data_IF_117750333155
#
_entry.id   IF_117750333155
#
_cell.length_a   1.000
_cell.length_b   1.000
_cell.length_c   1.000
_cell.angle_alpha   90.00
_cell.angle_beta   90.00
_cell.angle_gamma   90.00
#
_symmetry.space_group_name_H-M   'P 1'
#
loop_
_entity.id
_entity.type
_entity.pdbx_description
1 polymer ?
#
# COMPACT_ATOMS: atom_id res chain seq x y z
N UNK A 1 27.87 8.59 16.03
CA UNK A 1 26.59 8.80 17.09
C UNK A 1 26.79 8.78 18.64
N UNK A 2 27.11 9.66 19.29
CA UNK A 2 27.16 10.10 20.61
C UNK A 2 26.24 9.59 21.29
N UNK A 3 26.15 8.60 22.09
CA UNK A 3 24.97 7.99 22.60
C UNK A 3 24.27 8.53 24.08
N UNK A 4 25.30 9.32 24.74
CA UNK A 4 24.73 10.27 25.82
C UNK A 4 24.18 11.57 25.31
N UNK A 5 24.21 11.72 24.36
CA UNK A 5 23.56 13.06 23.97
C UNK A 5 21.41 12.55 23.74
N UNK A 6 21.55 11.44 23.51
CA UNK A 6 20.04 10.76 23.45
C UNK A 6 19.60 10.46 24.93
N UNK A 7 20.55 10.39 25.90
CA UNK A 7 20.25 9.70 27.30
C UNK A 7 19.36 10.69 28.24
N UNK A 8 19.73 12.27 27.54
CA UNK A 8 19.43 13.39 28.16
C UNK A 8 17.78 13.77 27.59
N UNK A 9 17.87 13.20 27.00
CA UNK A 9 16.44 13.33 26.38
C UNK A 9 15.05 11.85 26.96
N UNK A 10 15.42 10.99 27.71
CA UNK A 10 14.88 9.96 28.31
C UNK A 10 14.27 10.31 29.66
N UNK A 11 13.28 9.98 30.39
CA UNK A 11 13.27 10.36 31.46
C UNK A 11 13.79 9.53 32.55
N UNK A 12 14.03 9.96 33.66
CA UNK A 12 15.46 9.50 34.44
C UNK A 12 15.71 8.18 34.50
N UNK A 13 14.30 7.52 35.07
CA UNK A 13 14.59 6.26 35.17
C UNK A 13 14.76 5.13 33.74
N UNK A 14 14.26 5.62 32.53
CA UNK A 14 14.39 4.90 31.42
C UNK A 14 15.79 5.31 31.04
N UNK A 15 16.31 6.46 31.11
CA UNK A 15 17.68 6.47 31.29
C UNK A 15 18.77 5.96 31.93
N UNK A 16 18.75 5.66 33.22
CA UNK A 16 19.16 4.70 33.88
C UNK A 16 19.09 2.94 33.61
N UNK A 17 17.78 2.80 33.37
CA UNK A 17 17.51 1.50 32.96
C UNK A 17 18.37 0.98 31.17
N UNK A 18 18.44 2.38 30.70
CA UNK A 18 19.10 2.22 29.12
C UNK A 18 20.61 1.65 29.63
N UNK A 19 21.37 2.71 30.40
CA UNK A 19 22.48 2.82 30.70
C UNK A 19 22.99 1.42 31.17
N UNK A 20 22.08 1.55 32.24
CA UNK A 20 22.11 -0.82 32.65
C UNK A 20 22.34 -1.55 31.40
N UNK A 21 21.34 -1.61 30.83
CA UNK A 21 21.62 -2.66 29.67
C UNK A 21 22.73 -2.07 28.93
N UNK A 22 23.03 -0.92 28.24
CA UNK A 22 24.12 -0.88 27.56
C UNK A 22 25.23 -1.35 27.94
N UNK A 23 25.69 -0.91 29.43
CA UNK A 23 26.94 -1.72 30.34
C UNK A 23 26.66 -3.22 30.45
N UNK A 24 25.35 -3.54 30.46
CA UNK A 24 25.84 -5.13 30.31
C UNK A 24 26.07 -5.93 28.76
N UNK A 25 25.46 -5.18 27.70
CA UNK A 25 25.95 -5.35 26.11
C UNK A 25 27.69 -4.98 26.20
N UNK A 26 28.27 -3.87 26.93
CA UNK A 26 29.82 -3.79 26.56
C UNK A 26 30.31 -4.50 27.03
N UNK A 27 29.78 -5.46 28.86
CA UNK A 27 30.88 -6.35 29.27
C UNK A 27 30.55 -7.67 28.50
N UNK A 28 29.42 -7.85 28.23
CA UNK A 28 29.26 -9.46 27.78
C UNK A 28 30.40 -9.56 26.86
N UNK A 29 31.21 -10.31 27.18
CA UNK A 29 32.33 -10.86 26.65
C UNK A 29 32.01 -11.40 24.76
N UNK A 30 32.96 -10.65 23.85
CA UNK A 30 32.43 -10.89 21.94
C UNK A 30 32.88 -12.35 22.16
N UNK A 31 31.83 -13.33 22.07
CA UNK A 31 32.18 -14.60 22.09
C UNK A 31 31.90 -14.52 19.76
N UNK A 32 33.35 -14.94 19.44
CA UNK A 32 33.86 -15.44 18.66
C UNK A 32 32.54 -16.55 17.83
N UNK A 33 31.66 -16.57 17.45
CA UNK A 33 30.91 -17.42 17.25
C UNK A 33 31.75 -18.71 16.81
N UNK A 34 31.40 -19.83 17.25
CA UNK A 34 32.10 -20.75 17.78
C UNK A 34 32.53 -21.56 15.60
N UNK A 35 33.36 -22.15 15.41
CA UNK A 35 33.76 -22.08 14.11
C UNK A 35 32.98 -22.99 13.25
N UNK A 36 32.22 -23.82 13.78
CA UNK A 36 31.05 -24.47 13.49
C UNK A 36 29.77 -24.01 13.77
N UNK A 37 29.30 -22.69 13.93
CA UNK A 37 28.30 -22.05 14.12
C UNK A 37 27.41 -22.08 12.51
N UNK A 38 28.10 -21.79 11.39
CA UNK A 38 27.53 -21.98 10.33
C UNK A 38 27.10 -23.07 9.59
N UNK A 39 28.29 -24.12 9.94
CA UNK A 39 27.99 -25.48 9.79
C UNK A 39 26.92 -26.22 10.56
N UNK A 40 26.64 -26.17 11.50
CA UNK A 40 25.31 -26.24 12.64
C UNK A 40 24.16 -25.70 11.59
N UNK A 41 24.16 -24.30 11.46
CA UNK A 41 23.24 -23.77 10.96
C UNK A 41 22.13 -24.38 9.72
N UNK A 42 23.46 -24.84 8.83
CA UNK A 42 23.51 -25.53 7.31
C UNK A 42 22.94 -26.62 7.89
N UNK A 43 23.71 -27.12 9.00
CA UNK A 43 22.98 -28.66 8.74
C UNK A 43 21.36 -28.89 9.55
N UNK A 44 21.06 -27.61 10.23
CA UNK A 44 19.89 -27.52 10.78
C UNK A 44 18.89 -27.40 9.91
N UNK A 45 19.44 -26.32 8.75
CA UNK A 45 18.65 -26.18 7.73
C UNK A 45 18.26 -27.33 6.76
N UNK A 46 19.35 -28.30 6.51
CA UNK A 46 18.98 -29.56 6.17
C UNK A 46 18.65 -30.47 6.50
N UNK A 47 18.18 -30.78 7.53
CA UNK A 47 17.02 -31.59 8.81
C UNK A 47 15.96 -30.87 8.45
N UNK A 48 15.87 -29.71 8.29
CA UNK A 48 14.60 -28.96 8.76
C UNK A 48 13.65 -29.45 6.95
N UNK A 49 14.37 -28.96 6.07
CA UNK A 49 14.13 -29.73 4.34
C UNK A 49 13.51 -31.43 4.37
N UNK A 50 14.17 -31.82 4.97
CA UNK A 50 14.30 -33.57 4.64
C UNK A 50 13.17 -33.77 5.86
N UNK A 51 12.48 -33.16 6.47
CA UNK A 51 11.42 -33.44 7.57
C UNK A 51 10.17 -32.61 7.03
N UNK A 52 10.27 -31.52 5.72
CA UNK A 52 9.13 -30.85 5.36
C UNK A 52 9.55 -31.07 3.67
N UNK A 53 8.71 -31.99 3.09
CA UNK A 53 9.39 -31.90 1.83
C UNK A 53 8.55 -31.13 0.49
N UNK A 54 7.44 -30.31 1.08
CA UNK A 54 6.08 -29.91 0.38
C UNK A 54 6.68 -28.28 0.34
N UNK A 55 8.52 -27.43 0.40
CA UNK A 55 8.26 -26.45 -0.28
C UNK A 55 9.46 -26.64 -1.36
N UNK A 56 8.70 -26.77 -2.10
CA UNK A 56 9.32 -26.57 -3.74
C UNK A 56 10.62 -26.70 -4.42
N UNK A 57 11.05 -27.45 -5.20
CA UNK A 57 11.73 -27.34 -6.29
C UNK A 57 12.01 -28.10 -7.71
N UNK A 58 10.69 -27.14 -8.32
CA UNK A 58 10.98 -27.82 -9.94
C UNK A 58 11.80 -27.64 -10.50
N UNK A 59 12.78 -28.97 -11.34
CA UNK A 59 14.27 -28.62 -12.07
C UNK A 59 13.76 -28.43 -13.20
N UNK A 60 14.55 -27.27 -13.70
CA UNK A 60 15.28 -26.64 -15.34
C UNK A 60 15.09 -27.86 -15.60
N UNK A 61 14.97 -28.88 -16.46
CA UNK A 61 15.08 -29.51 -17.80
C UNK A 61 15.81 -28.98 -19.00
N UNK A 62 17.11 -29.25 -19.26
CA UNK A 62 17.74 -28.93 -20.11
C UNK A 62 17.52 -30.44 -21.00
N UNK A 63 16.75 -30.50 -22.37
CA UNK A 63 16.41 -30.82 -23.62
C UNK A 63 17.43 -32.09 -24.03
N UNK A 64 17.44 -33.33 -23.31
CA UNK A 64 17.92 -34.27 -24.38
C UNK A 64 16.74 -35.84 -24.52
N UNK A 65 16.40 -35.32 -26.04
CA UNK A 65 15.81 -36.30 -26.47
C UNK A 65 16.07 -37.99 -26.34
N UNK A 66 14.76 -38.87 -25.89
CA UNK A 66 15.24 -40.29 -26.39
C UNK A 66 13.83 -40.51 -27.46
N UNK A 67 14.39 -40.59 -28.66
CA UNK A 67 13.30 -41.46 -29.74
C UNK A 67 12.44 -42.64 -29.64
N UNK A 68 11.67 -42.70 -29.64
CA UNK A 68 11.10 -43.71 -30.46
C UNK A 68 9.30 -43.77 -30.26
N UNK A 69 8.85 -44.13 -31.91
CA UNK A 69 7.69 -45.06 -31.69
C UNK A 69 6.38 -44.31 -31.82
N UNK A 70 4.95 -43.98 -32.81
CA UNK A 70 4.37 -44.17 -33.35
C UNK A 70 3.39 -43.24 -32.36
N UNK A 71 2.72 -41.79 -33.87
CA UNK A 71 2.18 -40.96 -33.54
C UNK A 71 1.41 -40.95 -34.42
N UNK A 72 0.30 -41.27 -35.42
CA UNK A 72 -0.24 -40.85 -36.30
C UNK A 72 -1.85 -40.99 -36.54
N UNK A 73 -2.62 -41.73 -35.23
CA UNK A 73 -3.79 -41.85 -35.21
C UNK A 73 -4.72 -41.21 -33.99
N UNK A 74 -3.69 -40.54 -33.12
CA UNK A 74 -4.45 -39.55 -31.99
C UNK A 74 -5.17 -37.92 -32.10
N UNK A 75 -4.14 -37.44 -33.37
CA UNK A 75 -4.59 -36.06 -33.86
C UNK A 75 -5.98 -36.10 -34.20
N UNK A 76 -6.76 -36.53 -34.87
CA UNK A 76 -7.83 -36.19 -35.29
C UNK A 76 -9.08 -36.32 -34.00
N UNK A 77 -8.63 -36.57 -32.97
CA UNK A 77 -9.80 -37.22 -31.94
C UNK A 77 -9.48 -35.90 -31.07
N UNK A 78 -7.92 -35.20 -30.51
CA UNK A 78 -7.66 -34.02 -29.94
C UNK A 78 -8.21 -32.80 -30.77
N UNK A 79 -8.28 -32.69 -31.88
CA UNK A 79 -8.66 -31.31 -32.72
C UNK A 79 -10.25 -31.10 -32.56
N UNK A 80 -11.15 -32.18 -32.06
CA UNK A 80 -12.82 -32.14 -32.33
C UNK A 80 -12.95 -31.74 -30.59
N UNK A 81 -12.43 -32.23 -29.83
CA UNK A 81 -12.42 -32.00 -28.21
C UNK A 81 -12.20 -30.41 -28.06
N UNK A 82 -10.85 -30.20 -28.60
CA UNK A 82 -10.91 -28.84 -28.71
C UNK A 82 -11.23 -27.54 -29.33
N UNK A 83 -11.84 -27.98 -29.95
CA UNK A 83 -13.10 -27.17 -30.80
C UNK A 83 -14.34 -26.92 -29.83
N UNK A 84 -14.69 -28.61 -29.00
CA UNK A 84 -15.86 -27.83 -28.44
C UNK A 84 -15.46 -27.43 -27.38
N UNK A 85 -14.54 -27.26 -26.77
CA UNK A 85 -14.25 -26.57 -25.67
C UNK A 85 -13.69 -25.39 -25.50
N UNK A 86 -13.62 -24.81 -27.00
CA UNK A 86 -13.17 -23.07 -27.27
C UNK A 86 -15.10 -22.51 -27.24
N UNK A 87 -15.80 -23.63 -27.99
CA UNK A 87 -17.09 -23.11 -28.28
C UNK A 87 -17.77 -23.09 -27.27
N UNK A 88 -17.43 -23.51 -26.20
CA UNK A 88 -18.30 -23.47 -24.27
C UNK A 88 -17.76 -22.31 -23.54
N UNK A 89 -16.58 -22.12 -24.02
CA UNK A 89 -15.99 -20.98 -23.42
C UNK A 89 -16.11 -19.51 -23.85
N UNK A 90 -17.06 -19.42 -25.03
CA UNK A 90 -17.20 -18.41 -25.84
C UNK A 90 -18.42 -17.83 -25.48
N UNK A 91 -19.79 -19.03 -25.04
CA UNK A 91 -21.01 -17.92 -24.54
C UNK A 91 -21.07 -17.95 -22.71
N UNK A 92 -19.73 -18.15 -22.41
CA UNK A 92 -19.65 -17.43 -21.05
C UNK A 92 -19.00 -16.52 -20.36
N UNK A 93 -18.12 -16.02 -21.46
CA UNK A 93 -17.54 -14.59 -21.66
C UNK A 93 -18.42 -13.67 -20.55
N UNK A 94 -17.88 -13.63 -19.43
CA UNK A 94 -18.61 -12.12 -18.51
C UNK A 94 -17.95 -10.77 -20.23
N UNK A 95 -18.95 -9.96 -20.36
CA UNK A 95 -18.76 -9.10 -21.07
C UNK A 95 -17.12 -8.38 -20.81
N UNK A 96 -16.52 -7.90 -21.98
CA UNK A 96 -15.19 -7.33 -21.76
C UNK A 96 -15.65 -6.16 -21.05
N UNK A 97 -14.51 -5.98 -20.34
CA UNK A 97 -15.00 -4.66 -18.75
C UNK A 97 -15.25 -3.62 -19.96
N UNK A 98 -16.57 -2.65 -19.92
CA UNK A 98 -17.10 -1.68 -20.68
C UNK A 98 -16.07 -0.77 -20.06
N UNK A 99 -15.42 -0.07 -21.14
CA UNK A 99 -14.26 1.22 -20.40
C UNK A 99 -15.48 2.53 -19.98
N UNK A 100 -15.05 2.96 -18.79
CA UNK A 100 -15.73 3.94 -18.47
C UNK A 100 -15.54 5.04 -19.26
N UNK A 101 -16.92 5.37 -19.50
CA UNK A 101 -17.14 6.59 -20.42
C UNK A 101 -16.05 7.70 -19.50
N UNK A 102 -15.20 8.30 -20.76
CA UNK A 102 -13.81 8.96 -20.14
C UNK A 102 -14.57 10.81 -19.57
N UNK A 103 -15.97 10.90 -20.08
CA UNK A 103 -16.60 12.35 -20.08
C UNK A 103 -17.47 12.17 -18.41
N UNK A 104 -17.74 10.30 -17.85
CA UNK A 104 -18.60 10.27 -16.69
C UNK A 104 -17.71 11.07 -15.26
N UNK A 105 -18.56 11.47 -14.83
CA UNK A 105 -18.41 11.67 -13.42
C UNK A 105 -17.28 10.73 -12.70
N UNK A 106 -16.30 10.15 -12.11
CA UNK A 106 -15.25 9.44 -11.49
C UNK A 106 -16.17 9.18 -9.92
N UNK A 107 -16.90 9.71 -9.67
CA UNK A 107 -17.25 9.62 -7.99
C UNK A 107 -18.93 8.90 -8.61
N UNK A 108 -19.43 9.45 -9.58
CA UNK A 108 -21.04 8.92 -10.10
C UNK A 108 -20.37 7.82 -10.26
N UNK A 109 -19.59 7.23 -11.35
CA UNK A 109 -19.29 5.71 -11.89
C UNK A 109 -18.65 5.15 -10.71
N UNK A 110 -18.12 5.13 -10.05
CA UNK A 110 -17.85 4.93 -8.79
C UNK A 110 -18.89 3.95 -7.85
N UNK A 111 -19.83 5.03 -7.69
CA UNK A 111 -20.94 4.47 -7.15
C UNK A 111 -21.85 3.72 -7.82
N UNK A 112 -22.20 4.10 -9.17
CA UNK A 112 -22.87 2.85 -10.06
C UNK A 112 -22.06 1.34 -10.01
N UNK A 113 -20.86 1.70 -10.15
CA UNK A 113 -20.10 0.15 -9.76
C UNK A 113 -20.41 -0.73 -8.53
N UNK A 114 -20.40 0.23 -7.91
CA UNK A 114 -20.53 -0.61 -6.26
C UNK A 114 -21.46 -2.16 -6.00
N UNK A 115 -20.93 -3.03 -5.85
CA UNK A 115 -21.86 -4.32 -5.71
C UNK A 115 -22.51 -4.85 -4.72
N UNK A 116 -23.49 -5.09 -4.53
CA UNK A 116 -24.59 -5.68 -3.62
C UNK A 116 -24.03 -6.07 -2.10
N UNK A 117 -22.86 -6.38 -2.35
CA UNK A 117 -22.09 -6.41 -0.83
C UNK A 117 -21.37 -5.21 0.14
N UNK A 118 -21.25 -4.34 -1.05
CA UNK A 118 -21.04 -3.01 -0.97
C UNK A 118 -19.27 -2.59 -0.78
N UNK A 119 -18.97 -3.66 -1.70
CA UNK A 119 -17.60 -3.84 -2.07
C UNK A 119 -17.35 -3.67 -3.82
N UNK A 120 -16.09 -2.82 -4.30
CA UNK A 120 -16.05 -3.06 -5.40
C UNK A 120 -15.26 -4.31 -6.15
N UNK A 121 -15.41 -5.08 -7.18
CA UNK A 121 -15.22 -6.74 -7.69
C UNK A 121 -14.27 -5.64 -8.78
N UNK A 122 -12.54 -5.75 -8.54
CA UNK A 122 -11.64 -5.63 -9.16
C UNK A 122 -11.39 -5.89 -10.80
N UNK A 123 -11.81 -7.58 -10.74
CA UNK A 123 -11.69 -7.84 -11.96
C UNK A 123 -12.72 -7.92 -12.94
N UNK A 124 -13.56 -7.06 -12.29
CA UNK A 124 -15.01 -6.57 -13.48
C UNK A 124 -14.27 -5.35 -14.25
N UNK A 125 -13.63 -4.75 -13.80
CA UNK A 125 -12.98 -3.51 -13.92
C UNK A 125 -11.55 -3.33 -14.79
N UNK A 126 -10.80 -4.53 -15.10
CA UNK A 126 -9.78 -4.50 -15.45
C UNK A 126 -8.35 -4.59 -14.58
N UNK A 127 -8.91 -4.89 -13.04
CA UNK A 127 -8.02 -4.76 -12.08
C UNK A 127 -7.78 -5.97 -11.27
N UNK A 128 -6.79 -6.27 -10.63
CA UNK A 128 -6.49 -7.70 -9.99
C UNK A 128 -7.17 -7.73 -9.04
N UNK A 129 -8.12 -8.80 -8.40
CA UNK A 129 -8.66 -9.97 -7.66
C UNK A 129 -8.18 -9.31 -6.11
N UNK A 130 -6.70 -9.08 -6.31
CA UNK A 130 -6.31 -9.79 -5.23
C UNK A 130 -6.24 -8.31 -4.50
N UNK A 131 -6.37 -6.95 -4.97
CA UNK A 131 -6.27 -5.97 -4.39
C UNK A 131 -7.96 -5.47 -4.19
N UNK A 132 -8.88 -6.57 -4.25
CA UNK A 132 -9.95 -5.95 -3.47
C UNK A 132 -10.73 -5.51 -2.35
N UNK A 133 -9.67 -5.41 -1.21
CA UNK A 133 -9.87 -4.61 -0.16
C UNK A 133 -8.94 -2.98 0.23
N UNK A 134 -8.59 -2.85 -0.58
CA UNK A 134 -7.43 -1.85 -0.97
C UNK A 134 -8.09 -0.82 -2.05
N UNK A 135 -8.83 -1.54 -3.05
CA UNK A 135 -9.95 -0.84 -4.24
C UNK A 135 -11.17 -0.40 -3.92
N UNK A 136 -11.50 -1.21 -2.66
CA UNK A 136 -12.97 -0.93 -2.08
C UNK A 136 -12.83 0.17 -1.23
N UNK A 137 -11.41 0.47 -0.62
CA UNK A 137 -11.26 1.10 0.66
C UNK A 137 -10.96 2.53 0.04
N UNK A 138 -9.94 2.61 -1.01
CA UNK A 138 -10.03 3.77 -2.19
C UNK A 138 -11.03 4.32 -2.78
N UNK A 139 -12.08 3.80 -3.25
CA UNK A 139 -13.66 4.30 -3.53
C UNK A 139 -14.43 4.40 -2.87
N UNK A 140 -14.16 4.16 -1.25
CA UNK A 140 -15.12 4.51 -0.53
C UNK A 140 -14.40 5.81 0.11
N UNK A 141 -12.97 6.16 0.17
CA UNK A 141 -12.47 6.86 0.19
C UNK A 141 -12.90 8.26 -0.52
N UNK A 142 -13.04 7.67 -1.63
CA UNK A 142 -13.33 8.99 -2.52
C UNK A 142 -14.68 9.60 -2.37
N UNK A 143 -15.39 8.60 -2.49
CA UNK A 143 -17.23 8.62 -2.45
C UNK A 143 -17.51 10.17 -1.45
N UNK A 144 -16.36 9.28 -0.33
CA UNK A 144 -16.88 10.31 1.39
C UNK A 144 -16.04 11.77 0.89
N UNK A 145 -15.32 11.90 -0.07
CA UNK A 145 -15.14 13.37 -0.66
C UNK A 145 -15.97 14.40 -0.59
N UNK A 146 -17.59 13.36 -1.32
CA UNK A 146 -18.13 14.20 -1.98
C UNK A 146 -18.96 15.62 -1.28
N UNK A 147 -18.90 16.94 -1.66
CA UNK A 147 -19.32 17.46 -0.32
C UNK A 147 -20.64 17.86 -0.05
N UNK A 148 -21.29 17.37 -1.20
CA UNK A 148 -22.75 17.15 -0.64
C UNK A 148 -23.48 15.60 -0.13
N UNK A 149 -22.36 15.11 0.29
CA UNK A 149 -22.23 13.86 1.02
C UNK A 149 -23.47 12.60 -0.03
N UNK A 150 -23.88 12.87 -1.08
CA UNK A 150 -24.53 12.33 -2.05
C UNK A 150 -24.11 10.98 -1.73
N UNK A 151 -23.34 10.18 -1.27
CA UNK A 151 -22.47 8.85 -1.32
C UNK A 151 -22.41 7.89 -0.14
N UNK A 152 -23.25 8.51 0.61
CA UNK A 152 -23.14 8.19 2.38
C UNK A 152 -23.37 6.71 2.57
N UNK A 153 -24.11 6.40 1.95
CA UNK A 153 -24.45 5.24 2.26
C UNK A 153 -24.22 3.99 1.78
N UNK A 154 -23.31 4.19 0.23
CA UNK A 154 -22.63 3.55 -0.37
C UNK A 154 -20.77 3.63 0.20
N UNK A 155 -20.84 4.73 1.04
CA UNK A 155 -19.26 4.52 2.02
C UNK A 155 -19.83 3.82 3.04
N UNK A 156 -21.20 3.76 4.30
CA UNK A 156 -21.41 2.99 4.87
C UNK A 156 -21.21 1.76 4.84
N UNK A 157 -21.89 1.29 3.62
CA UNK A 157 -21.53 -0.08 3.39
C UNK A 157 -20.27 -1.10 2.76
N UNK A 158 -19.58 0.26 2.41
CA UNK A 158 -18.34 0.10 2.26
C UNK A 158 -17.35 -0.47 3.25
N UNK A 159 -17.79 0.42 4.06
CA UNK A 159 -17.08 0.32 5.50
C UNK A 159 -17.36 -1.38 5.90
N UNK A 160 -18.90 -1.42 5.99
CA UNK A 160 -19.09 -3.04 6.45
C UNK A 160 -18.51 -4.19 5.83
N UNK A 161 -18.71 -3.40 4.24
CA UNK A 161 -17.66 -5.05 3.26
C UNK A 161 -16.27 -5.12 3.79
N UNK A 162 -15.32 -4.07 4.24
CA UNK A 162 -13.96 -4.32 4.59
C UNK A 162 -14.34 -4.43 6.16
N UNK A 163 -14.81 -4.80 6.78
CA UNK A 163 -14.82 -5.22 8.12
C UNK A 163 -15.14 -6.87 7.93
N UNK A 164 -15.62 -7.17 6.60
CA UNK A 164 -16.36 -8.16 6.64
C UNK A 164 -15.00 -9.16 6.25
N UNK A 165 -14.48 -8.33 5.12
CA UNK A 165 -12.94 -8.83 4.24
C UNK A 165 -12.28 -8.62 5.46
N UNK A 166 -12.00 -8.75 6.38
CA UNK A 166 -10.76 -8.66 7.22
C UNK A 166 -10.36 -9.87 7.69
N UNK A 167 -9.73 -10.21 7.92
CA UNK A 167 -8.99 -11.47 8.66
C UNK A 167 -8.85 -11.92 9.89
N UNK A 168 -9.10 -13.26 11.06
CA UNK A 168 -9.02 -12.77 12.52
C UNK A 168 -7.96 -12.19 12.90
N UNK A 169 -7.22 -12.10 12.14
CA UNK A 169 -5.89 -11.99 12.18
C UNK A 169 -5.38 -10.54 12.32
N UNK A 170 -6.20 -9.98 11.69
CA UNK A 170 -6.42 -8.51 11.58
C UNK A 170 -5.90 -8.39 9.93
N UNK A 171 -5.25 -8.83 9.32
CA UNK A 171 -4.95 -8.67 7.60
C UNK A 171 -5.94 -8.66 6.67
N UNK A 172 -5.61 -7.93 5.61
CA UNK A 172 -6.43 -7.57 4.41
C UNK A 172 -5.99 -8.48 3.56
N UNK A 173 -5.45 -9.80 3.73
CA UNK A 173 -5.90 -10.70 2.37
C UNK A 173 -4.00 -10.32 1.71
N UNK A 174 -3.68 -11.18 0.59
CA UNK A 174 -2.48 -11.26 -0.13
C UNK A 174 -1.34 -11.52 0.49
N UNK A 175 -0.35 -11.37 -0.35
CA UNK A 175 1.25 -11.26 0.17
C UNK A 175 2.08 -10.92 -0.57
N UNK A 176 3.42 -10.18 0.07
CA UNK A 176 4.09 -9.10 -0.44
C UNK A 176 3.44 -7.84 -0.74
N UNK A 177 3.66 -7.43 -1.82
CA UNK A 177 2.83 -6.19 -2.57
C UNK A 177 1.56 -5.59 -1.81
N UNK A 178 0.65 -7.05 -2.54
CA UNK A 178 -0.54 -6.74 -2.40
C UNK A 178 -0.69 -6.56 -0.95
N UNK A 179 -0.10 -7.11 0.28
CA UNK A 179 -0.80 -7.31 1.30
C UNK A 179 -0.37 -5.95 1.48
N UNK A 180 0.85 -5.79 1.47
CA UNK A 180 1.13 -3.99 2.16
C UNK A 180 0.12 -3.08 1.66
N UNK A 181 -0.31 -2.60 0.51
CA UNK A 181 -1.07 -1.75 -0.22
C UNK A 181 -2.54 -2.46 0.53
N UNK A 182 -3.17 -3.54 0.68
CA UNK A 182 -4.72 -3.60 1.18
C UNK A 182 -4.20 -3.19 2.57
N UNK A 183 -3.09 -3.91 3.99
CA UNK A 183 -3.43 -3.48 4.99
C UNK A 183 -3.24 -2.21 5.20
N UNK A 184 -2.31 -1.33 4.47
CA UNK A 184 -2.65 0.17 4.90
C UNK A 184 -3.90 1.37 4.33
N UNK A 185 -4.24 0.77 2.93
CA UNK A 185 -5.55 1.74 2.71
C UNK A 185 -6.40 1.20 3.27
N UNK A 186 -6.92 0.09 3.91
CA UNK A 186 -7.82 -0.78 4.27
C UNK A 186 -8.04 0.06 5.57
N UNK A 187 -7.22 0.10 5.99
CA UNK A 187 -6.89 0.48 7.45
C UNK A 187 -7.53 1.95 7.60
N UNK A 188 -6.63 2.56 6.25
CA UNK A 188 -7.07 4.15 6.27
C UNK A 188 -8.24 4.11 6.17
N UNK A 189 -9.06 3.67 5.78
CA UNK A 189 -10.27 4.06 5.15
C UNK A 189 -11.28 3.58 6.37
N UNK A 190 -11.34 2.44 7.39
CA UNK A 190 -11.77 1.89 8.58
C UNK A 190 -11.71 3.37 9.44
N UNK A 191 -10.35 3.84 9.55
CA UNK A 191 -9.60 4.48 10.87
C UNK A 191 -10.90 5.90 10.17
N UNK A 192 -10.85 6.59 8.97
CA UNK A 192 -11.63 7.75 8.54
C UNK A 192 -13.33 7.38 8.28
N UNK A 193 -13.91 6.25 8.13
CA UNK A 193 -14.70 6.26 7.48
C UNK A 193 -15.99 5.34 8.33
N UNK A 194 -15.36 4.06 9.02
CA UNK A 194 -16.28 2.97 9.59
C UNK A 194 -17.16 3.92 11.03
N UNK A 195 -18.36 3.82 10.68
CA UNK A 195 -19.31 4.18 11.69
C UNK A 195 -18.78 3.76 13.28
N UNK A 196 -19.06 4.36 14.14
CA UNK A 196 -18.38 4.15 15.80
C UNK A 196 -19.39 3.09 16.34
N UNK A 197 -18.77 1.77 16.53
CA UNK A 197 -19.48 0.78 17.01
C UNK A 197 -18.30 -0.51 17.24
N UNK A 198 -18.91 -1.22 18.20
CA UNK A 198 -18.15 -2.40 18.79
C UNK A 198 -17.23 -3.10 17.63
N UNK A 199 -17.84 -3.63 16.79
CA UNK A 199 -17.65 -4.52 15.31
C UNK A 199 -16.71 -3.45 14.85
N UNK A 200 -16.35 -2.41 14.29
CA UNK A 200 -16.05 -1.49 13.76
C UNK A 200 -14.68 -1.23 14.53
N UNK A 201 -14.98 -0.64 15.53
CA UNK A 201 -13.76 -0.42 16.47
C UNK A 201 -12.40 -2.00 17.40
N UNK A 202 -13.01 -3.23 17.20
CA UNK A 202 -12.61 -4.09 16.92
C UNK A 202 -11.75 -4.40 15.59
N UNK A 203 -12.62 -4.48 14.51
CA UNK A 203 -11.88 -4.53 13.71
C UNK A 203 -10.63 -3.42 12.96
N UNK A 204 -11.17 -2.37 12.82
CA UNK A 204 -9.96 -1.46 13.57
C UNK A 204 -8.60 -1.61 14.27
N UNK A 205 -9.17 -1.90 15.77
CA UNK A 205 -7.76 -2.32 16.57
C UNK A 205 -6.89 -3.54 16.01
N UNK A 206 -7.71 -4.96 15.35
CA UNK A 206 -6.94 -5.83 14.51
C UNK A 206 -6.37 -5.47 13.73
N UNK A 207 -6.63 -4.41 12.68
CA UNK A 207 -5.79 -3.24 11.79
C UNK A 207 -5.11 -3.10 12.12
N UNK A 208 -4.85 -1.97 13.14
CA UNK A 208 -3.23 -1.65 13.66
C UNK A 208 -2.82 -2.54 14.15
N UNK A 209 -3.26 -3.63 15.06
CA UNK A 209 -2.44 -4.59 15.88
C UNK A 209 -1.40 -5.28 14.41
N UNK A 210 -2.23 -5.39 13.33
CA UNK A 210 -1.31 -5.98 12.00
C UNK A 210 -0.10 -4.98 11.50
N UNK A 211 -0.98 -4.31 11.16
CA UNK A 211 0.45 -3.02 10.84
C UNK A 211 1.24 -2.67 11.51
N UNK A 212 1.38 -2.51 13.02
CA UNK A 212 2.64 -2.63 13.87
C UNK A 212 3.10 -4.05 14.01
N UNK A 213 2.84 -5.28 13.98
CA UNK A 213 3.41 -6.59 13.36
C UNK A 213 4.36 -6.33 12.09
N UNK A 214 3.72 -5.61 11.49
CA UNK A 214 4.29 -5.62 10.06
C UNK A 214 5.20 -4.57 9.86
N UNK A 215 5.50 -3.28 10.36
CA UNK A 215 6.73 -2.39 10.76
C UNK A 215 8.02 -2.97 11.12
N UNK A 216 9.23 -2.45 10.36
CA UNK A 216 10.23 -2.79 10.77
C UNK A 216 10.99 -1.86 11.61
N UNK A 217 12.34 -2.54 12.24
CA UNK A 217 13.03 -2.48 13.48
C UNK A 217 13.26 -0.76 12.91
N UNK A 218 13.31 -0.25 11.60
CA UNK A 218 13.82 1.02 11.30
C UNK A 218 12.23 1.50 11.08
N UNK A 219 11.76 1.57 11.15
CA UNK A 219 10.42 2.45 11.52
C UNK A 219 9.33 2.51 10.29
N UNK A 220 9.75 1.77 9.09
CA UNK A 220 9.37 1.50 8.06
C UNK A 220 8.24 0.54 7.39
N UNK A 221 7.80 0.43 6.15
CA UNK A 221 6.66 -0.93 6.28
C UNK A 221 7.07 -1.35 4.59
N UNK A 222 7.43 -2.18 4.21
CA UNK A 222 7.77 -2.91 2.65
C UNK A 222 7.09 -3.77 2.76
N UNK A 223 7.24 -4.55 1.23
CA UNK A 223 6.76 -5.56 0.99
C UNK A 223 6.87 -6.72 1.66
N UNK A 224 8.22 -7.12 2.19
CA UNK A 224 8.96 -7.83 2.40
C UNK A 224 9.32 -7.75 4.27
N UNK A 225 9.37 -9.00 4.91
CA UNK A 225 9.89 -9.21 5.98
C UNK A 225 11.22 -8.43 5.90
N UNK A 226 12.12 -7.68 6.80
CA UNK A 226 13.75 -7.69 7.67
C UNK A 226 13.66 -6.69 6.24
N UNK A 227 13.17 -5.91 5.69
CA UNK A 227 13.24 -4.87 4.81
C UNK A 227 13.56 -3.48 5.63
N UNK A 228 14.16 -2.50 5.28
CA UNK A 228 14.32 -1.30 5.92
C UNK A 228 13.16 -0.20 6.19
N UNK A 229 12.47 -0.43 4.83
CA UNK A 229 10.71 0.15 4.55
C UNK A 229 11.38 0.78 3.01
N UNK A 230 10.17 1.25 2.79
CA UNK A 230 9.89 2.06 1.35
C UNK A 230 8.88 3.20 1.68
N UNK A 231 9.29 4.32 0.76
CA UNK A 231 8.37 5.39 1.48
C UNK A 231 6.99 5.37 0.24
N UNK A 232 6.42 4.71 -0.07
CA UNK A 232 5.37 4.13 -0.58
C UNK A 232 4.24 4.32 0.49
N UNK A 233 4.85 2.52 0.61
CA UNK A 233 3.65 2.04 1.80
C UNK A 233 3.91 3.12 2.74
N UNK A 234 5.22 3.11 3.23
CA UNK A 234 5.21 4.14 4.66
C UNK A 234 4.33 4.87 4.74
N UNK A 235 4.13 6.06 3.85
CA UNK A 235 3.13 6.85 3.90
C UNK A 235 1.65 6.63 3.89
N UNK A 236 1.23 5.31 3.34
CA UNK A 236 -0.07 5.17 3.42
C UNK A 236 -0.28 4.76 4.88
N UNK A 237 0.94 3.85 5.31
CA UNK A 237 0.54 3.51 6.94
C UNK A 237 0.84 4.36 8.23
N UNK A 238 1.46 5.32 7.74
CA UNK A 238 1.45 6.59 8.58
C UNK A 238 -0.10 7.52 8.51
N UNK A 239 -0.64 7.51 7.71
CA UNK A 239 -1.96 7.83 7.30
C UNK A 239 -2.75 7.29 8.13
N UNK A 240 -2.51 5.63 7.76
CA UNK A 240 -3.71 4.96 8.26
C UNK A 240 -3.81 5.34 9.87
N UNK A 241 -2.62 5.10 10.79
CA UNK A 241 -2.19 5.43 11.72
C UNK A 241 -2.39 6.69 12.50
N UNK A 242 -2.24 7.43 11.72
CA UNK A 242 -2.88 8.77 12.38
C UNK A 242 -4.00 8.83 12.29
N UNK A 243 -5.03 8.57 11.48
CA UNK A 243 -6.67 8.49 11.52
C UNK A 243 -6.72 8.01 12.32
N UNK A 244 -5.98 6.58 12.75
CA UNK A 244 -6.57 5.77 13.87
C UNK A 244 -6.41 6.21 15.64
N UNK A 245 -5.45 7.02 15.52
CA UNK A 245 -5.01 7.65 16.86
C UNK A 245 -5.78 8.86 17.18
N UNK A 246 -6.12 9.50 16.03
CA UNK A 246 -7.25 10.68 16.22
C UNK A 246 -8.67 10.13 16.70
N UNK A 247 -9.13 8.26 16.08
CA UNK A 247 -10.14 7.42 16.47
C UNK A 247 -9.89 7.45 18.19
N UNK A 248 -8.63 7.38 18.70
CA UNK A 248 -8.36 6.90 20.08
C UNK A 248 -7.74 5.79 20.10
N UNK A 249 -7.55 5.17 19.05
CA UNK A 249 -6.76 3.83 19.24
C UNK A 249 -5.08 3.92 19.55
N UNK A 250 -5.03 3.98 20.96
CA UNK A 250 -3.97 4.22 21.92
C UNK A 250 -2.53 3.15 20.65
N UNK A 251 -2.85 2.05 20.34
CA UNK A 251 -1.44 1.66 20.12
C UNK A 251 -0.94 1.95 18.79
N UNK A 252 -1.58 2.62 18.33
CA UNK A 252 -0.96 3.30 16.44
C UNK A 252 -0.08 4.48 17.05
N UNK A 253 -0.02 4.92 18.24
CA UNK A 253 0.71 6.10 18.54
C UNK A 253 2.34 5.80 18.45
N UNK A 254 2.72 5.07 18.85
CA UNK A 254 3.95 4.34 18.51
C UNK A 254 4.54 3.95 17.49
N UNK A 255 3.62 3.02 16.86
CA UNK A 255 4.17 2.83 14.95
C UNK A 255 3.96 4.50 14.21
N UNK A 256 2.89 5.00 14.69
CA UNK A 256 3.11 6.30 13.52
C UNK A 256 4.08 7.27 14.13
N UNK A 257 4.91 7.74 15.03
CA UNK A 257 5.64 8.31 15.40
C UNK A 257 6.55 7.58 14.75
N UNK A 258 7.02 6.41 15.21
CA UNK A 258 8.46 5.41 14.24
C UNK A 258 8.67 5.84 12.74
N UNK A 259 7.01 5.51 11.96
CA UNK A 259 6.93 6.42 10.55
C UNK A 259 7.00 7.53 10.34
N UNK A 260 6.56 8.47 10.82
CA UNK A 260 7.23 9.83 10.63
C UNK A 260 8.50 10.22 10.63
N UNK A 261 8.89 9.79 12.00
CA UNK A 261 10.57 9.70 11.60
C UNK A 261 11.50 9.03 10.52
N UNK A 262 10.61 7.66 10.17
CA UNK A 262 11.52 7.15 8.85
C UNK A 262 10.87 8.02 7.70
N UNK A 263 10.00 8.66 7.28
CA UNK A 263 9.51 9.41 6.20
C UNK A 263 10.42 10.93 6.46
N UNK A 264 10.68 11.42 7.49
CA UNK A 264 11.98 12.21 7.71
C UNK A 264 12.84 12.13 7.39
N UNK A 265 13.33 11.00 7.19
CA UNK A 265 14.94 10.56 6.91
C UNK A 265 14.95 9.89 5.54
N UNK A 266 13.46 9.43 4.78
CA UNK A 266 13.62 9.03 4.03
C UNK A 266 13.86 10.61 2.36
N UNK A 267 12.71 11.73 3.57
CA UNK A 267 12.98 13.00 2.44
C UNK A 267 14.03 13.77 2.62
N UNK A 268 14.95 14.14 1.57
CA UNK A 268 15.85 15.20 1.50
C UNK A 268 15.78 16.49 1.23
N UNK A 269 16.87 17.26 1.67
CA UNK A 269 16.88 18.63 1.98
C UNK A 269 16.47 19.35 0.75
N UNK A 270 17.37 18.69 -0.70
CA UNK A 270 16.92 19.64 -2.13
C UNK A 270 15.43 19.05 -2.60
N UNK A 271 14.71 18.83 -1.80
CA UNK A 271 13.07 18.62 -2.45
C UNK A 271 12.88 17.67 -2.80
N UNK A 272 13.15 16.69 -2.54
CA UNK A 272 13.03 14.92 -3.06
C UNK A 272 12.68 13.80 -1.80
N UNK A 273 11.81 12.91 -2.57
CA UNK A 273 12.20 11.67 -1.89
C UNK A 273 12.82 10.03 -1.74
N UNK A 274 13.93 9.50 -1.78
CA UNK A 274 14.31 8.31 -2.06
C UNK A 274 13.36 7.15 -1.57
N UNK A 275 13.34 6.21 -2.42
CA UNK A 275 12.50 4.68 -2.04
C UNK A 275 12.43 4.08 -0.91
N UNK A 276 14.20 3.57 -1.06
CA UNK A 276 14.68 3.44 0.69
C UNK A 276 15.20 4.02 0.86
N UNK A 277 15.95 4.23 2.06
CA UNK A 277 16.88 5.49 2.80
C UNK A 277 17.69 5.22 2.54
N UNK A 278 19.02 6.28 1.59
CA UNK A 278 19.76 6.31 1.53
C UNK A 278 20.06 5.91 -0.47
N UNK A 279 19.33 5.22 -0.67
CA UNK A 279 18.78 5.04 -2.46
C UNK A 279 19.09 6.29 -2.91
N UNK A 280 19.63 6.78 -4.72
CA UNK A 280 20.12 7.90 -4.85
C UNK A 280 18.84 8.52 -5.71
N UNK A 281 17.82 7.24 -5.89
CA UNK A 281 16.56 7.46 -6.41
C UNK A 281 16.06 9.01 -6.17
N UNK A 282 15.20 9.63 -6.98
CA UNK A 282 14.20 10.71 -6.66
C UNK A 282 12.97 9.96 -7.23
N UNK A 283 11.63 10.29 -6.95
CA UNK A 283 10.07 10.27 -7.38
C UNK A 283 9.29 11.26 -7.11
N UNK A 284 8.83 12.18 -7.95
CA UNK A 284 8.24 13.17 -7.68
C UNK A 284 7.15 12.34 -7.14
N UNK A 285 6.13 11.22 -7.18
CA UNK A 285 5.03 10.83 -7.03
C UNK A 285 5.17 10.63 -5.24
N UNK A 286 6.41 9.98 -4.85
CA UNK A 286 7.28 10.52 -3.60
C UNK A 286 7.53 10.90 -2.74
N UNK A 287 7.59 12.00 -3.42
CA UNK A 287 7.95 13.55 -2.87
C UNK A 287 6.47 14.09 -2.83
N UNK A 288 5.55 13.91 -3.58
CA UNK A 288 4.11 14.31 -3.28
C UNK A 288 3.58 13.77 -1.75
N UNK A 289 3.40 12.69 -2.35
CA UNK A 289 2.75 11.58 -1.40
C UNK A 289 3.36 12.38 0.21
N UNK A 290 4.48 11.73 0.62
CA UNK A 290 5.52 12.00 1.39
C UNK A 290 5.11 13.53 2.10
N UNK A 291 5.22 14.27 1.40
CA UNK A 291 4.56 15.83 1.50
C UNK A 291 3.65 16.03 2.44
N UNK A 292 2.23 15.93 1.54
CA UNK A 292 1.41 15.48 2.38
C UNK A 292 1.19 14.69 2.94
N UNK A 293 1.52 13.53 3.89
CA UNK A 293 1.39 12.98 4.91
C UNK A 293 2.50 13.74 5.86
N UNK A 294 3.24 14.21 5.86
CA UNK A 294 4.17 14.89 6.68
C UNK A 294 3.36 16.52 7.46
N UNK A 295 2.79 17.09 6.17
CA UNK A 295 1.45 18.36 6.58
C UNK A 295 0.75 17.80 7.37
N UNK A 296 -0.14 16.90 7.14
CA UNK A 296 -1.51 16.17 7.54
C UNK A 296 -1.01 15.72 8.88
N UNK A 297 -0.24 14.08 8.47
CA UNK A 297 0.05 13.25 9.95
C UNK A 297 0.77 13.46 11.05
N UNK A 298 1.75 14.42 10.18
CA UNK A 298 2.86 15.20 11.37
C UNK A 298 2.65 16.05 11.53
N UNK A 299 1.55 16.86 11.35
CA UNK A 299 1.22 18.48 12.51
C UNK A 299 1.43 18.68 13.88
N UNK A 300 1.54 17.50 14.84
CA UNK A 300 1.77 17.38 16.12
C UNK A 300 3.44 17.44 16.58
N UNK A 301 3.99 17.23 15.18
CA UNK A 301 5.92 17.12 15.50
C UNK A 301 6.36 18.06 14.78
N UNK A 302 7.36 19.03 15.51
CA UNK A 302 8.16 20.00 14.92
C UNK A 302 8.74 19.86 13.99
N UNK A 303 8.94 20.46 13.11
CA UNK A 303 9.46 20.80 11.71
C UNK A 303 8.99 19.65 10.63
N UNK A 304 8.04 18.54 10.90
CA UNK A 304 7.50 18.07 9.90
C UNK A 304 6.71 18.88 8.42
N UNK A 305 5.95 19.65 9.14
CA UNK A 305 4.95 20.60 8.71
C UNK A 305 5.70 21.69 7.29
N UNK A 306 7.12 21.53 8.09
CA UNK A 306 7.87 22.72 7.47
C UNK A 306 8.71 21.92 6.18
N UNK A 307 9.22 20.74 6.32
CA UNK A 307 9.55 19.55 5.86
C UNK A 307 8.75 19.26 4.64
N UNK A 308 7.32 19.10 5.07
CA UNK A 308 6.71 18.57 3.95
C UNK A 308 6.39 20.19 2.89
N UNK A 309 6.24 21.27 3.41
CA UNK A 309 6.18 22.30 2.41
C UNK A 309 7.53 22.31 1.76
N UNK A 310 8.63 22.41 1.82
CA UNK A 310 10.04 21.90 1.77
C UNK A 310 9.87 21.31 0.19
N UNK A 311 9.33 20.00 0.77
CA UNK A 311 9.45 19.35 -0.83
C UNK A 311 8.23 19.52 -1.88
N UNK A 312 7.00 19.99 -1.20
CA UNK A 312 6.04 20.48 -1.87
C UNK A 312 6.45 21.58 -3.40
N UNK A 313 7.32 22.56 -2.65
CA UNK A 313 7.99 23.73 -3.61
C UNK A 313 8.80 23.06 -4.70
N UNK A 314 9.51 21.97 -4.19
CA UNK A 314 10.12 20.88 -5.28
C UNK A 314 9.45 21.03 -6.58
N UNK A 315 8.31 20.43 -6.21
CA UNK A 315 7.54 19.56 -6.74
C UNK A 315 7.20 20.46 -8.53
N UNK A 316 6.78 20.21 -9.56
CA UNK A 316 6.31 20.53 -10.58
C UNK A 316 4.56 20.22 -10.78
N UNK A 317 4.05 21.49 -11.29
CA UNK A 317 2.34 21.56 -11.68
C UNK A 317 2.25 21.39 -12.80
N UNK A 318 3.13 20.95 -14.09
CA UNK A 318 3.55 20.74 -15.58
C UNK A 318 2.62 19.56 -15.62
N UNK A 319 1.90 19.45 -16.70
CA UNK A 319 1.17 18.56 -17.48
C UNK A 319 2.57 17.64 -17.75
N UNK A 320 2.09 16.46 -18.40
CA UNK A 320 2.82 15.38 -18.27
C UNK A 320 2.20 13.57 -18.48
N UNK A 321 3.11 13.00 -18.38
CA UNK A 321 2.24 11.51 -18.99
C UNK A 321 1.32 11.49 -17.87
N UNK A 322 -0.31 10.45 -17.95
CA UNK A 322 -1.09 10.07 -16.82
C UNK A 322 -0.31 9.32 -15.95
N UNK A 323 -0.47 9.50 -14.99
CA UNK A 323 -0.35 8.88 -13.23
C UNK A 323 -0.82 9.24 -12.20
N UNK A 324 -2.22 9.20 -12.41
CA UNK A 324 -3.36 9.36 -11.28
C UNK A 324 -2.91 9.63 -10.35
N UNK A 325 -2.07 8.43 -9.76
CA UNK A 325 -1.18 8.25 -8.36
C UNK A 325 -0.36 9.17 -7.80
N UNK A 326 0.88 9.74 -9.22
CA UNK A 326 1.61 10.64 -8.34
C UNK A 326 0.63 12.16 -8.58
N UNK A 327 -0.10 12.35 -9.57
CA UNK A 327 -1.19 13.06 -9.48
C UNK A 327 -2.38 13.54 -8.36
N UNK A 328 -2.44 12.92 -8.07
CA UNK A 328 -2.93 12.52 -6.91
C UNK A 328 -2.33 13.66 -5.70
N UNK A 329 -1.38 12.46 -5.44
CA UNK A 329 -0.42 12.79 -4.35
C UNK A 329 -0.09 14.21 -4.03
N UNK A 330 0.41 14.79 -5.83
CA UNK A 330 0.78 16.27 -5.83
C UNK A 330 -1.10 17.54 -5.45
N UNK A 331 -2.06 17.01 -5.74
CA UNK A 331 -3.11 17.61 -5.85
C UNK A 331 -3.19 17.85 -4.16
N UNK A 332 -2.71 16.73 -3.55
CA UNK A 332 -2.94 17.20 -1.95
C UNK A 332 -1.79 17.53 -0.98
N UNK A 333 -0.36 17.72 -1.93
CA UNK A 333 0.40 18.61 -1.54
C UNK A 333 0.54 19.79 -1.54
N UNK A 334 -0.53 20.38 -2.68
CA UNK A 334 -0.35 21.35 -3.56
C UNK A 334 -1.19 22.16 -2.25
N UNK A 335 -2.67 21.40 -2.28
CA UNK A 335 -3.71 21.86 -0.90
C UNK A 335 -3.19 22.21 0.59
N UNK A 336 -2.44 21.04 0.82
CA UNK A 336 -1.73 20.77 1.96
C UNK A 336 -0.73 22.30 2.48
N UNK A 337 -0.07 22.86 1.47
CA UNK A 337 0.61 23.65 1.72
C UNK A 337 0.07 25.44 1.20
N UNK A 338 -1.48 25.16 0.58
CA UNK A 338 -2.33 26.57 0.25
C UNK A 338 -2.00 26.81 -0.71
N UNK A 339 -1.44 26.17 -1.92
CA UNK A 339 -0.95 26.40 -3.04
C UNK A 339 -1.89 26.01 -3.91
N UNK A 340 -3.42 26.42 -4.01
CA UNK A 340 -4.38 25.68 -4.95
C UNK A 340 -4.09 26.36 -6.14
N UNK A 341 -3.67 27.22 -6.70
CA UNK A 341 -3.48 27.29 -8.51
C UNK A 341 -2.93 26.15 -9.04
N UNK A 342 -1.39 25.68 -7.99
CA UNK A 342 -0.68 24.34 -8.64
C UNK A 342 -1.82 23.17 -8.16
N UNK A 343 -2.42 22.93 -7.34
CA UNK A 343 -3.58 22.33 -7.16
C UNK A 343 -4.57 21.83 -8.64
N UNK A 344 -5.13 23.01 -8.43
CA UNK A 344 -6.36 23.19 -9.86
C UNK A 344 -5.60 22.94 -11.21
N UNK A 345 -4.42 23.19 -11.29
CA UNK A 345 -3.57 22.88 -12.70
C UNK A 345 -3.09 21.06 -12.94
N UNK A 346 -2.93 20.44 -11.58
CA UNK A 346 -2.99 19.26 -11.91
C UNK A 346 -4.13 18.40 -12.24
N UNK A 347 -5.37 19.24 -11.46
CA UNK A 347 -6.29 18.66 -11.76
C UNK A 347 -7.32 18.65 -13.26
N UNK A 348 -6.84 19.98 -13.72
CA UNK A 348 -6.93 20.32 -14.61
C UNK A 348 -6.48 19.22 -15.98
N UNK A 349 -5.20 19.06 -15.75
CA UNK A 349 -4.60 17.99 -16.41
C UNK A 349 -5.25 16.68 -16.02
N UNK A 350 -5.21 16.10 -14.93
CA UNK A 350 -5.86 14.66 -15.07
C UNK A 350 -7.27 14.01 -15.56
N UNK A 351 -8.21 15.58 -15.06
CA UNK A 351 -9.71 15.34 -16.37
C UNK A 351 -9.32 15.75 -17.74
N UNK A 352 -8.46 16.28 -18.39
CA UNK A 352 -8.18 16.39 -20.13
C UNK A 352 -7.75 15.21 -20.53
N UNK A 353 -6.76 14.74 -19.65
CA UNK A 353 -6.39 13.03 -19.74
C UNK A 353 -6.95 12.43 -19.64
N UNK A 354 -7.98 12.54 -18.92
CA UNK A 354 -8.97 11.18 -18.91
C UNK A 354 -10.06 11.48 -20.25
N UNK A 355 -10.21 12.82 -20.47
CA UNK A 355 -11.37 12.54 -21.39
C UNK A 355 -10.56 12.53 -22.93
N UNK A 356 -9.12 12.21 -23.10
CA UNK A 356 -9.01 11.85 -24.08
C UNK A 356 -8.22 10.65 -23.97
N UNK A 357 -8.81 9.84 -23.05
CA UNK A 357 -8.42 8.40 -22.94
C UNK A 357 -7.16 7.85 -23.00
N UNK A 358 -5.92 9.38 -22.19
CA UNK A 358 -5.06 8.52 -22.39
C UNK A 358 -4.34 7.56 -21.17
N UNK A 359 -3.78 6.65 -21.68
CA UNK A 359 -3.32 5.48 -20.61
C UNK A 359 -2.73 5.86 -19.65
N UNK A 360 -2.98 5.06 -18.06
CA UNK A 360 -2.21 5.29 -16.96
C UNK A 360 -1.64 4.12 -16.28
N UNK A 361 -0.11 3.98 -16.36
CA UNK A 361 0.58 3.02 -16.08
C UNK A 361 -0.59 1.93 -15.28
N UNK A 362 -0.72 1.97 -14.18
CA UNK A 362 -1.76 1.50 -12.98
C UNK A 362 -2.80 0.76 -13.71
N UNK A 363 -3.07 1.02 -14.58
CA UNK A 363 -4.47 0.37 -15.39
C UNK A 363 -4.14 -1.26 -15.52
N UNK A 364 -3.61 -1.95 -15.66
CA UNK A 364 -3.02 -3.21 -15.69
C UNK A 364 -2.81 -4.09 -14.19
N UNK A 365 -3.15 -3.24 -13.25
CA UNK A 365 -3.30 -3.81 -12.06
C UNK A 365 -4.04 -3.27 -11.37
N UNK A 366 -5.07 -1.91 -11.22
CA UNK A 366 -6.34 -1.15 -10.21
C UNK A 366 -7.47 -1.41 -11.15
N UNK A 367 -7.03 -0.96 -12.53
CA UNK A 367 -8.34 -1.05 -12.78
C UNK A 367 -9.09 0.15 -13.27
N UNK A 368 -9.77 0.07 -14.28
CA UNK A 368 -10.44 2.12 -14.25
C UNK A 368 -11.21 2.25 -12.57
N UNK A 369 -11.01 1.13 -11.51
CA UNK A 369 -11.84 1.73 -10.29
C UNK A 369 -10.40 2.47 -9.27
N UNK A 370 -9.03 1.97 -10.25
CA UNK A 370 -7.96 3.13 -9.12
C UNK A 370 -7.94 3.95 -10.31
N UNK A 371 -7.86 4.25 -11.44
CA UNK A 371 -7.87 5.48 -12.25
C UNK A 371 -9.29 6.44 -11.76
N UNK A 372 -10.42 6.03 -11.71
CA UNK A 372 -11.33 6.72 -10.91
C UNK A 372 -11.49 6.94 -9.53
N UNK A 373 -11.01 6.03 -8.68
CA UNK A 373 -10.80 6.41 -7.32
C UNK A 373 -10.01 7.84 -7.38
N UNK A 374 -8.49 7.89 -7.85
CA UNK A 374 -7.54 8.96 -7.26
C UNK A 374 -8.37 9.96 -8.26
N UNK A 375 -8.87 10.48 -9.39
CA UNK A 375 -9.32 11.06 -9.83
C UNK A 375 -10.33 11.74 -9.00
N UNK A 376 -11.65 10.97 -8.14
CA UNK A 376 -12.40 11.36 -7.29
C UNK A 376 -11.70 11.96 -5.98
N UNK A 377 -10.86 11.26 -5.62
CA UNK A 377 -10.13 11.93 -4.37
C UNK A 377 -9.57 13.22 -4.72
N UNK A 378 -8.58 13.42 -6.11
CA UNK A 378 -7.89 14.80 -6.56
C UNK A 378 -9.46 15.87 -6.45
N UNK A 379 -10.63 15.07 -6.44
CA UNK A 379 -11.51 16.64 -6.76
C UNK A 379 -11.38 17.53 -5.68
N UNK A 380 -12.07 18.66 -6.33
CA UNK A 380 -12.49 19.72 -5.16
C UNK A 380 -13.78 19.66 -4.18
N UNK A 381 -13.37 19.85 -2.95
CA UNK A 381 -14.08 20.05 -1.67
C UNK A 381 -15.22 21.43 -1.87
#
# INVERSE_FOLDING_TARGET
>A
MNLNAHLSELPAAEAAAFRTLVARLQAAPQREPAPQLASRILAAVASERTQRPTLNAQPITTNHKPVTSNYRLWRWAAALAAGLLAALTLFDRPAAPQPADPAADPAAWLAASQEADGAWQPARHGGDPAYRPALTALAALALARDPADRFREGVRRAAAALVAMQAADGAFGGEGRVRAYNQAIATCALATLAPHGPAAAAALERAVACSRAGQSAEGGWDYEAGSEGNAAVTAWQVRALAAAAERGVGQANIPLRKGLRWLRGAARGAGGVAYHRGSAGRSESLAALAAYTLMTSGRSFEGLPALGRNLTAALSAADGAADCYRDYAKVMAFESAGDTARAEAVRGGMLHRRQAGAQDPWEPIGGTLYTCAFTALAARQ
#
